data_IF_029176493832
#
_entry.id   IF_029176493832
#
_cell.length_a   1.000
_cell.length_b   1.000
_cell.length_c   1.000
_cell.angle_alpha   90.00
_cell.angle_beta   90.00
_cell.angle_gamma   90.00
#
_symmetry.space_group_name_H-M   'P 1'
#
loop_
_entity.id
_entity.type
_entity.pdbx_description
1 polymer ?
#
# COMPACT_ATOMS: atom_id res chain seq x y z
N UNK A 1 10.16 1.70 -8.87
CA UNK A 1 9.53 2.08 -7.57
C UNK A 1 7.88 2.65 -7.83
N UNK A 2 7.05 1.21 -7.01
CA UNK A 2 5.62 1.22 -7.47
C UNK A 2 5.45 2.41 -6.87
N UNK A 3 5.79 2.92 -5.74
CA UNK A 3 5.12 4.20 -4.77
C UNK A 3 5.11 5.50 -5.97
N UNK A 4 6.06 5.55 -5.97
CA UNK A 4 6.43 6.54 -7.20
C UNK A 4 5.73 6.60 -8.52
N UNK A 5 5.28 5.28 -9.15
CA UNK A 5 4.33 5.28 -10.06
C UNK A 5 2.61 6.08 -10.68
N UNK A 6 2.34 5.80 -8.48
CA UNK A 6 1.30 5.75 -7.94
C UNK A 6 1.03 7.45 -7.98
N UNK A 7 2.61 8.37 -7.34
CA UNK A 7 2.23 9.37 -7.19
C UNK A 7 2.39 10.01 -8.70
N UNK A 8 3.29 9.76 -9.21
CA UNK A 8 2.60 10.76 -10.91
C UNK A 8 1.43 10.46 -11.13
N UNK A 9 0.84 9.10 -10.86
CA UNK A 9 -0.23 8.87 -11.69
C UNK A 9 -1.60 10.47 -10.79
N UNK A 10 -1.11 11.22 -9.31
CA UNK A 10 -1.74 11.56 -9.23
C UNK A 10 -2.55 11.12 -7.43
N UNK A 11 -1.61 10.19 -7.24
CA UNK A 11 -2.25 9.33 -6.22
C UNK A 11 -1.31 10.43 -4.60
N UNK A 12 -2.02 10.35 -3.92
CA UNK A 12 -1.25 10.71 -2.29
C UNK A 12 -1.05 9.75 -1.37
N UNK A 13 -0.19 9.64 -0.73
CA UNK A 13 -0.17 9.20 0.39
C UNK A 13 -1.01 9.86 1.37
N UNK A 14 -1.84 9.15 2.21
CA UNK A 14 -3.06 9.45 3.54
C UNK A 14 -2.81 9.41 4.98
N UNK A 15 -0.93 8.27 4.55
CA UNK A 15 -0.13 8.39 6.24
C UNK A 15 -0.88 7.04 6.74
N UNK A 16 -2.35 6.59 6.17
CA UNK A 16 -2.99 5.51 7.15
C UNK A 16 -1.86 4.20 6.65
N UNK A 17 -2.34 3.07 7.44
CA UNK A 17 -1.26 2.05 7.23
C UNK A 17 -2.26 1.10 7.69
N UNK A 18 -2.72 -0.49 6.72
CA UNK A 18 -3.18 -1.60 6.93
C UNK A 18 -2.54 -2.25 7.43
N UNK A 19 -2.89 -3.20 8.12
CA UNK A 19 -2.06 -4.43 8.30
C UNK A 19 -2.25 -5.43 7.15
N UNK A 20 -1.10 -6.05 6.58
CA UNK A 20 -0.74 -7.33 5.74
C UNK A 20 -1.42 -8.49 6.20
N UNK A 21 -2.19 -9.30 5.46
CA UNK A 21 -2.80 -10.55 5.26
C UNK A 21 -1.93 -11.34 6.16
N UNK A 22 -2.18 -12.13 7.12
CA UNK A 22 -1.44 -13.32 7.88
C UNK A 22 -1.85 -14.95 6.91
N UNK A 23 -2.76 -14.37 5.95
CA UNK A 23 -2.91 -15.71 5.24
C UNK A 23 -2.07 -16.49 5.03
N UNK A 24 -2.02 -18.02 4.78
CA UNK A 24 -0.56 -18.55 4.45
C UNK A 24 -0.60 -18.79 3.06
N UNK A 25 -2.02 -18.34 2.23
CA UNK A 25 -1.87 -18.93 1.02
C UNK A 25 -0.89 -17.54 0.44
N UNK A 26 -0.43 -16.41 0.55
CA UNK A 26 0.40 -15.76 0.29
C UNK A 26 2.15 -15.74 0.55
N UNK A 27 2.17 -17.02 1.61
CA UNK A 27 2.83 -17.12 2.31
C UNK A 27 3.92 -16.02 3.55
N UNK A 28 4.14 -16.55 4.85
CA UNK A 28 4.47 -15.96 6.26
C UNK A 28 5.66 -14.99 5.98
N UNK A 29 5.02 -13.80 5.83
CA UNK A 29 6.26 -12.91 5.90
C UNK A 29 7.26 -12.82 7.20
N UNK A 30 8.63 -13.08 6.61
CA UNK A 30 9.64 -12.99 7.30
C UNK A 30 9.92 -11.47 8.13
N UNK A 31 9.49 -10.28 7.66
CA UNK A 31 9.39 -9.26 8.31
C UNK A 31 8.15 -8.70 8.79
N UNK A 32 7.66 -7.41 9.63
CA UNK A 32 6.43 -6.97 9.33
C UNK A 32 5.83 -6.39 8.20
N UNK A 33 4.74 -6.25 7.41
CA UNK A 33 4.41 -5.63 6.30
C UNK A 33 3.36 -5.09 6.65
N UNK A 34 2.78 -3.67 5.91
CA UNK A 34 1.84 -2.84 5.67
C UNK A 34 1.11 -2.49 4.39
N UNK A 35 0.50 -2.44 4.36
CA UNK A 35 -0.35 -1.77 3.19
C UNK A 35 -0.03 0.15 3.60
N UNK A 36 0.69 0.31 2.56
CA UNK A 36 0.25 1.84 2.32
C UNK A 36 -1.03 2.41 1.66
N UNK A 37 -2.05 3.12 2.02
CA UNK A 37 -3.47 3.32 1.90
C UNK A 37 -2.57 4.65 0.78
N UNK A 38 -2.93 4.94 0.08
CA UNK A 38 -3.27 5.99 -1.16
C UNK A 38 -4.51 6.41 -1.67
N UNK A 39 -4.62 8.02 -1.86
CA UNK A 39 -6.05 8.16 -2.40
C UNK A 39 -5.66 9.16 -3.95
N UNK A 40 -6.62 9.66 -4.70
CA UNK A 40 -6.90 10.18 -5.92
C UNK A 40 -8.04 10.50 -5.82
N UNK A 41 -7.92 11.80 -5.94
CA UNK A 41 -9.32 12.53 -6.33
C UNK A 41 -9.42 12.41 -7.47
N UNK A 42 -11.04 12.53 -8.00
CA UNK A 42 -11.72 11.85 -8.93
C UNK A 42 -12.53 13.24 -9.61
N UNK A 43 -12.16 14.15 -10.40
CA UNK A 43 -12.97 15.42 -10.99
C UNK A 43 -13.32 15.18 -11.99
#
# INVERSE_FOLDING_TARGET
ELIAYYERKGFRDTGEREAFPDDPKFGIPKKPLEFLVMEKEIS
#
